data_IF_191780575938
#
_entry.id   IF_191780575938
#
_cell.length_a   1.000
_cell.length_b   1.000
_cell.length_c   1.000
_cell.angle_alpha   90.00
_cell.angle_beta   90.00
_cell.angle_gamma   90.00
#
_symmetry.space_group_name_H-M   'P 1'
#
loop_
_entity.id
_entity.type
_entity.pdbx_description
1 polymer ?
#
# COMPACT_ATOMS: atom_id res chain seq x y z
N UNK A 1 15.29 -2.06 41.17
CA UNK A 1 16.00 -1.50 40.14
C UNK A 1 15.35 -0.44 39.47
N UNK A 2 15.28 0.49 38.82
CA UNK A 2 14.51 1.72 37.88
C UNK A 2 13.89 1.16 36.86
N UNK A 3 12.62 0.85 36.97
CA UNK A 3 11.89 1.08 35.71
C UNK A 3 11.66 2.26 35.13
N UNK A 4 12.19 2.28 34.00
CA UNK A 4 11.54 3.34 32.66
C UNK A 4 10.82 2.96 31.80
N UNK A 5 9.60 3.78 32.00
CA UNK A 5 8.10 3.51 31.04
C UNK A 5 9.09 3.79 29.32
N UNK A 6 9.54 2.49 28.46
CA UNK A 6 9.52 2.72 27.21
C UNK A 6 8.03 3.11 26.86
N UNK A 7 8.57 4.11 25.70
CA UNK A 7 7.17 4.64 24.79
C UNK A 7 6.61 3.62 24.04
N UNK A 8 5.40 3.06 23.93
CA UNK A 8 5.13 2.29 23.43
C UNK A 8 5.28 2.86 21.99
N UNK A 9 6.22 2.55 20.83
CA UNK A 9 5.90 2.79 19.24
C UNK A 9 5.17 2.23 18.64
N UNK A 10 3.51 2.70 19.11
CA UNK A 10 2.61 2.31 18.24
C UNK A 10 2.40 2.97 16.55
N UNK A 11 3.61 3.95 16.33
CA UNK A 11 3.20 4.34 15.10
C UNK A 11 3.68 3.55 13.74
N UNK A 12 4.54 2.35 14.13
CA UNK A 12 5.25 1.85 13.24
C UNK A 12 4.21 0.41 12.96
N UNK A 13 3.61 0.00 11.75
CA UNK A 13 2.34 -1.21 11.47
C UNK A 13 3.57 -2.31 12.01
N UNK A 14 2.81 -3.12 12.40
CA UNK A 14 3.09 -4.48 12.93
C UNK A 14 3.10 -5.32 12.10
N UNK A 15 4.24 -5.88 11.53
CA UNK A 15 4.90 -6.85 10.53
C UNK A 15 4.56 -8.31 11.12
N UNK A 16 2.87 -8.62 10.70
CA UNK A 16 2.72 -10.36 11.28
C UNK A 16 2.99 -11.27 10.34
N UNK A 17 3.51 -11.24 9.36
CA UNK A 17 4.34 -12.23 9.04
C UNK A 17 5.73 -12.28 9.02
N UNK A 18 6.83 -13.09 10.06
CA UNK A 18 8.13 -12.96 9.58
C UNK A 18 8.71 -11.97 9.89
N UNK A 19 7.91 -10.67 10.57
CA UNK A 19 8.61 -9.38 10.49
C UNK A 19 9.11 -8.68 9.64
N UNK A 20 8.46 -9.83 8.11
CA UNK A 20 8.64 -7.99 6.83
C UNK A 20 7.69 -8.37 6.46
N UNK A 21 6.02 -9.02 6.56
CA UNK A 21 4.91 -8.84 5.67
C UNK A 21 3.77 -7.47 6.83
N UNK A 22 3.42 -6.96 6.09
CA UNK A 22 2.25 -5.80 6.94
C UNK A 22 1.09 -6.29 5.68
N UNK A 23 0.40 -6.31 7.18
CA UNK A 23 -1.21 -7.01 6.79
C UNK A 23 -1.66 -6.41 5.09
N UNK A 24 -1.44 -4.73 4.95
CA UNK A 24 -1.93 -3.77 3.91
C UNK A 24 -0.93 -5.03 2.90
N UNK A 25 -0.20 -4.90 2.77
CA UNK A 25 0.96 -6.29 1.86
C UNK A 25 0.13 -7.12 1.40
N UNK A 26 -0.38 -7.88 2.27
CA UNK A 26 -1.01 -8.65 1.89
C UNK A 26 -2.76 -8.73 1.35
N UNK A 27 -3.21 -7.73 1.71
CA UNK A 27 -4.61 -7.22 1.12
C UNK A 27 -4.40 -6.80 -0.65
N UNK A 28 -3.12 -6.13 -0.29
CA UNK A 28 -3.18 -5.94 -2.32
C UNK A 28 -2.76 -7.27 -2.94
N UNK A 29 -1.94 -8.03 -2.34
CA UNK A 29 -1.52 -9.04 -3.07
C UNK A 29 -2.98 -10.03 -2.99
N UNK A 30 -3.71 -10.02 -2.68
CA UNK A 30 -4.88 -10.65 -2.67
C UNK A 30 -5.91 -10.22 -3.59
N UNK A 31 -6.20 -8.66 -3.54
CA UNK A 31 -6.99 -8.27 -4.10
C UNK A 31 -6.10 -8.45 -5.58
N UNK A 32 -4.59 -8.06 -5.96
CA UNK A 32 -4.27 -8.33 -6.90
C UNK A 32 -4.33 -9.69 -7.57
N UNK A 33 -4.32 -10.70 -7.08
CA UNK A 33 -4.54 -12.21 -7.43
C UNK A 33 -5.90 -12.34 -7.76
N UNK A 34 -6.80 -11.67 -6.91
CA UNK A 34 -8.49 -11.99 -7.16
C UNK A 34 -8.97 -11.43 -8.25
N UNK A 35 -8.42 -9.79 -8.64
CA UNK A 35 -8.69 -9.45 -9.95
C UNK A 35 -8.39 -10.06 -10.91
N UNK A 36 -7.50 -10.45 -11.23
CA UNK A 36 -6.31 -10.88 -11.98
C UNK A 36 -7.04 -12.31 -12.84
N UNK A 37 -7.97 -12.97 -11.52
CA UNK A 37 -8.48 -14.59 -11.80
C UNK A 37 -9.83 -14.22 -12.18
N UNK A 38 -10.17 -13.33 -11.53
CA UNK A 38 -11.65 -12.91 -12.46
C UNK A 38 -11.59 -12.54 -14.39
N UNK A 39 -10.57 -11.76 -14.15
CA UNK A 39 -10.00 -11.72 -15.33
C UNK A 39 -9.71 -12.86 -16.18
N UNK A 40 -9.20 -13.96 -15.74
CA UNK A 40 -8.63 -15.30 -15.99
C UNK A 40 -9.96 -15.84 -16.74
N UNK A 41 -10.74 -16.73 -15.50
CA UNK A 41 -12.09 -16.92 -15.99
C UNK A 41 -12.78 -16.59 -17.48
N UNK A 42 -12.94 -15.23 -17.32
CA UNK A 42 -13.68 -14.52 -18.33
C UNK A 42 -13.12 -14.21 -19.73
N UNK A 43 -11.36 -14.98 -20.12
CA UNK A 43 -10.66 -14.61 -21.08
C UNK A 43 -10.62 -16.24 -21.32
N UNK A 44 -10.73 -17.14 -20.41
CA UNK A 44 -10.55 -18.12 -20.68
C UNK A 44 -10.91 -19.40 -21.48
N UNK A 45 -12.67 -19.20 -22.10
CA UNK A 45 -13.27 -19.41 -23.11
C UNK A 45 -12.31 -19.24 -24.72
N UNK A 46 -12.25 -17.99 -24.61
CA UNK A 46 -11.70 -17.56 -25.99
C UNK A 46 -9.89 -18.24 -26.60
N UNK A 47 -9.13 -18.12 -25.50
CA UNK A 47 -7.84 -18.33 -25.91
C UNK A 47 -6.86 -18.16 -24.23
N UNK A 48 -6.52 -19.55 -23.97
CA UNK A 48 -5.40 -19.64 -22.74
C UNK A 48 -4.19 -18.70 -22.74
N UNK A 49 -3.62 -18.52 -23.78
CA UNK A 49 -2.16 -17.76 -23.60
C UNK A 49 -2.97 -16.35 -23.16
N UNK A 50 -3.57 -15.85 -23.97
CA UNK A 50 -3.65 -14.49 -23.55
C UNK A 50 -4.13 -14.63 -21.87
N UNK A 51 -5.12 -15.27 -21.67
CA UNK A 51 -5.84 -15.22 -20.16
C UNK A 51 -4.70 -15.33 -19.52
N UNK A 52 -3.79 -16.46 -19.37
CA UNK A 52 -2.59 -16.05 -18.71
C UNK A 52 -1.46 -15.30 -19.00
N UNK A 53 -1.52 -14.26 -19.93
CA UNK A 53 -0.48 -13.04 -20.14
C UNK A 53 -1.61 -12.22 -18.76
N UNK A 54 -2.65 -11.52 -19.57
CA UNK A 54 -3.40 -10.58 -18.10
C UNK A 54 -3.23 -11.10 -16.96
N UNK A 55 -3.43 -12.54 -16.84
CA UNK A 55 -3.37 -12.47 -15.27
C UNK A 55 -2.11 -12.84 -14.34
N UNK A 56 -0.94 -12.88 -14.79
CA UNK A 56 0.35 -12.35 -14.58
C UNK A 56 0.18 -11.12 -14.73
N UNK A 57 0.12 -10.40 -15.67
CA UNK A 57 0.07 -8.73 -15.21
C UNK A 57 -0.59 -8.15 -14.24
N UNK A 58 -1.83 -8.96 -13.65
CA UNK A 58 -2.70 -8.31 -12.93
C UNK A 58 -1.73 -8.84 -11.65
N UNK A 59 -1.58 -9.60 -11.24
CA UNK A 59 -0.50 -10.37 -9.85
C UNK A 59 0.92 -9.64 -10.00
N UNK A 60 1.13 -9.70 -11.27
CA UNK A 60 2.91 -8.50 -10.99
C UNK A 60 2.64 -7.19 -10.90
N UNK A 61 1.14 -6.55 -11.07
CA UNK A 61 1.41 -4.94 -10.62
C UNK A 61 1.03 -5.15 -9.66
N UNK A 62 -0.34 -6.02 -8.71
CA UNK A 62 -0.64 -6.46 -7.32
C UNK A 62 0.49 -6.75 -6.47
N UNK A 63 1.78 -7.32 -7.10
CA UNK A 63 2.69 -7.56 -6.34
C UNK A 63 3.76 -6.24 -6.51
N UNK A 64 3.59 -5.97 -7.12
CA UNK A 64 4.66 -4.25 -7.23
C UNK A 64 4.45 -3.80 -6.49
N UNK A 65 3.15 -3.44 -6.43
CA UNK A 65 2.38 -2.38 -5.54
C UNK A 65 2.25 -2.38 -3.70
N UNK A 66 2.47 -4.13 -3.41
CA UNK A 66 2.90 -4.09 -2.21
C UNK A 66 4.08 -4.28 -2.08
N UNK A 67 5.24 -4.86 -2.91
CA UNK A 67 6.55 -4.57 -2.07
C UNK A 67 6.98 -3.59 -2.66
N UNK A 68 6.68 -2.26 -3.25
CA UNK A 68 7.23 -1.22 -3.64
C UNK A 68 8.00 -0.07 -2.27
N UNK A 69 8.52 -0.38 -1.98
CA UNK A 69 8.91 0.76 -0.66
C UNK A 69 9.60 1.88 -1.16
N UNK A 70 9.37 3.20 -1.08
CA UNK A 70 10.57 4.40 -1.15
C UNK A 70 10.20 5.34 0.42
N UNK A 71 11.78 5.54 0.39
CA UNK A 71 12.23 5.85 1.85
C UNK A 71 11.47 5.29 2.75
N UNK A 72 11.57 4.03 2.89
CA UNK A 72 11.13 3.40 4.79
C UNK A 72 9.23 3.81 4.54
N UNK A 73 8.96 4.52 3.54
CA UNK A 73 7.29 4.21 3.51
C UNK A 73 7.14 3.53 2.72
N UNK A 74 5.55 2.65 2.94
CA UNK A 74 4.99 2.03 1.67
C UNK A 74 4.17 2.70 0.95
N UNK A 75 4.00 2.87 -0.20
CA UNK A 75 3.60 3.84 -1.73
C UNK A 75 2.43 3.83 -1.11
N UNK A 76 1.09 2.60 -0.64
CA UNK A 76 0.25 2.95 -0.05
C UNK A 76 -0.17 4.21 0.58
N UNK A 77 0.74 4.59 1.79
CA UNK A 77 1.04 5.52 3.05
C UNK A 77 1.01 6.87 1.98
N UNK A 78 2.19 6.58 1.05
CA UNK A 78 2.49 7.80 0.68
C UNK A 78 1.53 8.32 -0.68
N UNK A 79 0.70 7.44 -1.14
CA UNK A 79 -0.58 7.47 -1.87
C UNK A 79 -1.72 8.40 -1.10
N UNK A 80 -1.93 8.14 0.34
CA UNK A 80 -3.16 8.64 1.03
C UNK A 80 -2.20 9.90 1.87
N UNK A 81 -1.20 10.03 2.05
CA UNK A 81 -0.32 11.64 2.26
C UNK A 81 -0.64 12.61 1.22
N UNK A 82 -0.48 11.81 -0.46
CA UNK A 82 -0.46 12.85 -0.83
C UNK A 82 -1.51 13.24 -1.49
N UNK A 83 -2.81 12.45 -1.04
CA UNK A 83 -4.20 12.77 -1.34
C UNK A 83 -4.72 13.98 -0.16
N UNK A 84 -4.06 13.63 0.69
CA UNK A 84 -4.39 14.29 1.58
C UNK A 84 -3.71 15.74 1.57
N UNK A 85 -2.77 15.44 1.10
CA UNK A 85 -2.21 16.49 0.92
C UNK A 85 -2.72 17.77 0.11
N UNK A 86 -3.08 17.22 -1.06
CA UNK A 86 -4.08 17.64 -2.08
C UNK A 86 -5.61 18.24 -2.00
N UNK A 87 -5.67 17.41 -1.22
CA UNK A 87 -7.71 17.76 -0.34
C UNK A 87 -7.61 18.72 1.04
N UNK A 88 -6.38 18.94 1.53
CA UNK A 88 -6.27 20.07 2.84
C UNK A 88 -6.38 21.47 2.27
N UNK A 89 -7.29 21.61 2.86
CA UNK A 89 -7.18 23.31 2.49
C UNK A 89 -6.20 24.03 3.14
N UNK A 90 -5.67 24.72 2.49
CA UNK A 90 -3.65 24.70 3.35
C UNK A 90 -4.43 26.52 3.56
N UNK A 91 -4.93 26.20 5.11
CA UNK A 91 -5.45 27.51 5.50
C UNK A 91 -3.42 28.43 6.31
N UNK A 92 -2.79 28.78 5.60
CA UNK A 92 -1.46 29.35 5.86
C UNK A 92 -1.99 30.28 6.91
N UNK A 93 -2.17 30.39 8.05
CA UNK A 93 -2.34 31.22 9.02
C UNK A 93 -0.48 31.96 8.87
N UNK A 94 -1.12 33.44 8.34
CA UNK A 94 0.46 33.96 7.89
C UNK A 94 0.71 35.12 9.90
N UNK A 95 1.15 34.21 10.13
CA UNK A 95 1.89 34.54 12.03
C UNK A 95 3.15 35.42 11.65
N UNK A 96 3.17 36.47 10.66
CA UNK A 96 4.26 36.99 10.86
C UNK A 96 3.80 38.87 10.35
N UNK A 97 2.70 39.15 10.51
CA UNK A 97 2.65 40.34 9.95
C UNK A 97 1.79 41.23 11.39
N UNK A 98 2.95 41.30 12.20
CA UNK A 98 2.69 42.49 12.88
C UNK A 98 4.03 44.00 13.02
N UNK A 99 3.31 44.64 12.46
CA UNK A 99 3.98 46.32 12.64
C UNK A 99 3.79 46.57 13.84
#
# INVERSE_FOLDING_TARGET
MRMFEVPVQLEREEKIFGGNFSIRQMIFIIVGIGIGAVFFTKYFSKDLFTAVIVWIAFSAAGAFMAFFKKDDVEIDRYIVMYLRFLLSQKEYLFIGGGK
#
